data_IF_410362354484
#
_entry.id   IF_410362354484
#
_cell.length_a   1.000
_cell.length_b   1.000
_cell.length_c   1.000
_cell.angle_alpha   90.00
_cell.angle_beta   90.00
_cell.angle_gamma   90.00
#
_symmetry.space_group_name_H-M   'P 1'
#
loop_
_entity.id
_entity.type
_entity.pdbx_description
1 polymer ?
#
# COMPACT_ATOMS: atom_id res chain seq x y z
N UNK A 1 -3.97 -2.89 -29.62
CA UNK A 1 -3.29 -1.41 -28.67
C UNK A 1 -2.51 -1.57 -27.30
N UNK A 2 -3.46 -2.15 -26.34
CA UNK A 2 -3.24 -2.18 -25.17
C UNK A 2 -2.24 -3.28 -24.66
N UNK A 3 -2.12 -4.37 -24.93
CA UNK A 3 -1.40 -5.19 -25.09
C UNK A 3 0.63 -4.63 -25.20
N UNK A 4 0.65 -3.93 -26.77
CA UNK A 4 1.39 -3.44 -27.07
C UNK A 4 1.97 -1.91 -26.54
N UNK A 5 1.58 -1.23 -25.77
CA UNK A 5 1.64 -0.26 -24.71
C UNK A 5 1.41 0.97 -25.16
N UNK A 6 1.04 0.78 -26.83
CA UNK A 6 0.93 2.01 -27.90
C UNK A 6 -0.44 2.72 -27.11
N UNK A 7 -0.10 4.00 -26.17
CA UNK A 7 -1.44 4.45 -25.89
C UNK A 7 -2.03 5.68 -26.80
N UNK A 8 -1.25 6.39 -28.06
CA UNK A 8 -1.55 6.90 -29.05
C UNK A 8 -2.67 6.47 -29.98
N UNK A 9 -2.59 4.90 -30.31
CA UNK A 9 -3.27 4.20 -30.99
C UNK A 9 -4.55 4.04 -30.36
N UNK A 10 -4.47 3.66 -28.80
CA UNK A 10 -5.52 3.05 -27.57
C UNK A 10 -6.51 4.77 -27.76
N UNK A 11 -5.89 5.58 -27.74
CA UNK A 11 -6.52 6.91 -27.99
C UNK A 11 -7.48 7.18 -28.99
N UNK A 12 -6.62 7.01 -30.69
CA UNK A 12 -7.35 7.35 -31.24
C UNK A 12 -8.69 6.49 -31.42
N UNK A 13 -8.39 4.99 -31.32
CA UNK A 13 -9.60 3.88 -31.43
C UNK A 13 -10.53 4.21 -30.60
N UNK A 14 -10.51 4.72 -29.45
CA UNK A 14 -11.39 5.06 -28.33
C UNK A 14 -11.88 6.44 -29.08
N UNK A 15 -11.41 7.29 -29.55
CA UNK A 15 -12.12 8.46 -30.17
C UNK A 15 -12.74 8.26 -31.24
N UNK A 16 -12.43 6.87 -31.99
CA UNK A 16 -13.13 6.71 -33.76
C UNK A 16 -14.52 6.00 -33.31
N UNK A 17 -14.35 4.97 -31.68
CA UNK A 17 -15.68 4.71 -31.74
C UNK A 17 -16.78 4.92 -31.03
N UNK A 18 -16.45 6.68 -30.29
CA UNK A 18 -17.40 7.25 -29.76
C UNK A 18 -18.34 8.08 -30.34
N UNK A 19 -19.58 7.88 -30.11
CA UNK A 19 -20.89 8.27 -30.33
C UNK A 19 -21.45 9.64 -29.92
N UNK A 20 -21.60 10.84 -30.78
CA UNK A 20 -21.82 11.66 -29.64
C UNK A 20 -23.60 11.88 -29.94
N UNK A 21 -23.88 12.47 -28.62
CA UNK A 21 -25.54 12.25 -28.12
C UNK A 21 -25.89 13.56 -28.47
N UNK A 22 -24.78 14.29 -28.42
CA UNK A 22 -25.67 15.96 -28.46
C UNK A 22 -24.16 17.01 -27.84
N UNK A 23 -24.31 17.79 -28.31
CA UNK A 23 -23.32 18.72 -28.43
C UNK A 23 -23.89 20.16 -27.96
N UNK A 24 -23.29 20.55 -27.07
CA UNK A 24 -23.65 22.54 -26.65
C UNK A 24 -22.76 23.34 -26.54
N UNK A 25 -22.54 23.92 -27.52
CA UNK A 25 -21.00 25.58 -27.40
C UNK A 25 -19.91 23.84 -27.21
N UNK A 26 -19.00 24.59 -26.27
CA UNK A 26 -18.25 23.66 -26.06
C UNK A 26 -17.86 22.73 -25.02
N UNK A 27 -19.18 22.11 -24.54
CA UNK A 27 -19.72 20.83 -24.19
C UNK A 27 -20.25 19.77 -24.76
N UNK A 28 -19.15 18.79 -25.17
CA UNK A 28 -19.77 17.77 -26.00
C UNK A 28 -20.50 16.47 -24.95
N UNK A 29 -21.48 15.72 -25.17
CA UNK A 29 -21.39 14.77 -24.50
C UNK A 29 -21.46 13.30 -25.66
N UNK A 30 -20.64 12.84 -25.34
CA UNK A 30 -20.09 11.92 -26.13
C UNK A 30 -20.59 10.34 -25.21
N UNK A 31 -20.81 8.98 -25.80
CA UNK A 31 -21.17 7.66 -25.80
C UNK A 31 -19.68 6.94 -26.09
N UNK A 32 -19.17 6.54 -25.24
CA UNK A 32 -17.88 5.21 -25.18
C UNK A 32 -18.93 4.18 -25.22
N UNK A 33 -18.59 3.44 -25.98
CA UNK A 33 -18.88 2.17 -25.84
C UNK A 33 -17.79 1.13 -25.13
N UNK A 34 -18.28 0.29 -24.13
CA UNK A 34 -18.04 -0.69 -23.21
C UNK A 34 -17.63 -1.95 -23.38
N UNK A 35 -18.02 -2.29 -24.57
CA UNK A 35 -17.76 -3.55 -25.08
C UNK A 35 -16.20 -3.70 -25.44
N UNK A 36 -15.64 -4.70 -24.44
CA UNK A 36 -13.79 -4.97 -24.50
C UNK A 36 -13.11 -3.85 -23.96
N UNK A 37 -14.01 -2.88 -23.57
CA UNK A 37 -13.01 -2.13 -22.61
C UNK A 37 -13.46 -1.90 -21.08
N UNK A 38 -14.68 -2.56 -20.28
CA UNK A 38 -15.22 -2.95 -19.64
C UNK A 38 -15.22 -4.57 -19.51
N UNK A 39 -15.34 -5.27 -18.05
CA UNK A 39 -15.81 -6.87 -18.05
C UNK A 39 -16.87 -6.76 -18.46
N UNK A 40 -17.24 -8.16 -19.86
CA UNK A 40 -18.27 -8.39 -20.45
C UNK A 40 -18.85 -9.52 -19.87
N UNK A 41 -19.76 -9.60 -19.53
CA UNK A 41 -21.12 -10.14 -19.18
C UNK A 41 -20.97 -11.63 -19.79
N UNK A 42 -19.79 -12.38 -19.70
CA UNK A 42 -20.23 -13.57 -20.52
C UNK A 42 -19.99 -14.64 -18.97
N UNK A 43 -21.29 -15.62 -19.63
CA UNK A 43 -21.62 -16.84 -18.53
C UNK A 43 -20.72 -17.42 -17.61
N UNK A 44 -19.34 -17.75 -18.52
CA UNK A 44 -18.07 -18.21 -18.62
C UNK A 44 -16.92 -17.46 -18.11
N UNK A 45 -16.45 -17.29 -16.97
CA UNK A 45 -15.44 -16.19 -16.41
C UNK A 45 -14.35 -17.11 -17.28
N UNK A 46 -13.59 -18.21 -17.67
CA UNK A 46 -12.74 -18.84 -18.11
C UNK A 46 -12.56 -18.77 -19.32
N UNK A 47 -13.53 -18.58 -20.12
CA UNK A 47 -13.90 -18.71 -21.96
C UNK A 47 -13.64 -16.74 -22.30
N UNK A 48 -13.09 -15.74 -21.20
CA UNK A 48 -13.43 -14.42 -21.69
C UNK A 48 -12.42 -13.61 -22.22
N UNK A 49 -12.35 -12.94 -23.20
CA UNK A 49 -11.10 -12.20 -23.56
C UNK A 49 -11.05 -11.09 -22.11
N UNK A 50 -9.44 -11.31 -22.15
CA UNK A 50 -9.22 -9.72 -21.31
C UNK A 50 -9.59 -8.35 -21.80
N UNK A 51 -10.36 -7.98 -21.30
CA UNK A 51 -10.56 -6.29 -21.02
C UNK A 51 -9.64 -5.42 -21.33
N UNK A 52 -9.44 -4.36 -21.94
CA UNK A 52 -8.33 -3.34 -22.06
C UNK A 52 -8.07 -2.86 -20.77
N UNK A 53 -9.11 -2.39 -19.80
CA UNK A 53 -8.42 -2.31 -18.30
C UNK A 53 -7.73 -3.39 -17.47
N UNK A 54 -8.23 -4.71 -17.60
CA UNK A 54 -7.46 -5.87 -17.13
C UNK A 54 -6.14 -5.56 -17.91
N UNK A 55 -5.90 -5.66 -19.02
CA UNK A 55 -5.34 -5.84 -19.85
C UNK A 55 -3.87 -4.85 -19.27
N UNK A 56 -4.10 -3.15 -19.05
CA UNK A 56 -3.14 -2.06 -18.63
C UNK A 56 -3.03 -2.44 -17.53
N UNK A 57 -3.46 -3.07 -16.27
CA UNK A 57 -3.53 -3.47 -15.32
C UNK A 57 -2.35 -4.72 -15.01
N UNK A 58 -2.36 -5.73 -16.05
CA UNK A 58 -1.69 -6.56 -15.75
C UNK A 58 -0.45 -6.47 -16.32
N UNK A 59 0.04 -5.28 -17.07
CA UNK A 59 1.20 -4.89 -17.70
C UNK A 59 1.76 -3.60 -17.10
N UNK A 60 1.09 -3.37 -15.80
CA UNK A 60 1.16 -2.17 -14.90
C UNK A 60 1.77 -1.03 -15.47
N UNK A 61 1.24 -0.18 -17.11
CA UNK A 61 0.90 0.35 -18.14
C UNK A 61 0.90 1.39 -17.75
N UNK A 62 0.98 2.72 -16.91
CA UNK A 62 0.24 4.23 -16.49
C UNK A 62 0.28 4.54 -17.49
N UNK A 63 0.70 4.36 -18.53
CA UNK A 63 0.82 5.26 -19.57
C UNK A 63 -0.46 5.35 -20.73
N UNK A 64 -1.20 4.28 -20.90
CA UNK A 64 -2.17 3.91 -21.47
C UNK A 64 -3.78 4.61 -21.14
N UNK A 65 -3.10 5.24 -19.50
CA UNK A 65 -4.39 6.08 -18.98
C UNK A 65 -4.98 7.44 -19.65
N UNK A 66 -6.43 6.90 -20.58
CA UNK A 66 -6.76 8.22 -21.20
C UNK A 66 -7.64 8.71 -20.49
N UNK A 67 -8.41 10.05 -20.55
CA UNK A 67 -9.29 10.94 -19.82
C UNK A 67 -10.69 10.19 -20.13
N UNK A 68 -11.02 9.56 -20.92
CA UNK A 68 -12.13 8.56 -21.38
C UNK A 68 -11.99 7.42 -20.23
N UNK A 69 -10.61 6.28 -20.04
CA UNK A 69 -10.37 5.59 -18.91
C UNK A 69 -10.56 5.99 -17.63
N UNK A 70 -10.43 7.54 -17.75
CA UNK A 70 -10.26 7.95 -16.41
C UNK A 70 -11.80 8.21 -15.67
N UNK A 71 -12.82 8.94 -16.61
CA UNK A 71 -13.86 8.53 -16.41
C UNK A 71 -14.80 7.89 -16.30
N UNK A 72 -14.36 6.38 -16.45
CA UNK A 72 -14.70 4.79 -16.35
C UNK A 72 -14.24 4.70 -15.21
N UNK A 73 -13.16 4.71 -14.91
CA UNK A 73 -12.87 4.63 -13.32
C UNK A 73 -13.59 5.49 -12.54
N UNK A 74 -13.55 6.70 -12.73
CA UNK A 74 -14.36 7.69 -11.75
C UNK A 74 -15.75 7.12 -11.49
N UNK A 75 -16.63 6.62 -12.54
CA UNK A 75 -17.81 5.99 -12.48
C UNK A 75 -17.72 4.75 -11.65
N UNK A 76 -17.17 3.77 -12.20
CA UNK A 76 -17.01 2.70 -11.42
C UNK A 76 -16.68 3.06 -9.88
N UNK A 77 -15.81 3.72 -9.68
CA UNK A 77 -15.85 3.96 -7.86
C UNK A 77 -16.73 4.51 -7.20
N UNK A 78 -17.45 5.83 -7.90
CA UNK A 78 -19.04 6.40 -7.45
C UNK A 78 -19.47 5.49 -7.21
N UNK A 79 -19.99 4.16 -8.00
CA UNK A 79 -21.31 3.66 -8.45
C UNK A 79 -20.76 2.63 -7.20
N UNK A 80 -19.73 1.85 -6.98
CA UNK A 80 -19.57 0.62 -5.85
C UNK A 80 -18.17 0.58 -5.07
N UNK A 81 -17.41 0.97 -5.78
CA UNK A 81 -16.22 0.63 -5.40
C UNK A 81 -15.82 1.31 -3.82
N UNK A 82 -15.99 2.97 -3.91
CA UNK A 82 -16.48 3.83 -2.75
C UNK A 82 -16.68 3.17 -1.59
N UNK A 83 -17.93 2.78 -1.55
CA UNK A 83 -19.08 2.61 -0.44
C UNK A 83 -18.64 1.08 0.15
N UNK A 84 -17.64 0.35 -0.78
CA UNK A 84 -17.62 -0.96 -0.04
C UNK A 84 -16.62 -0.85 0.47
N UNK A 85 -15.25 -0.15 -0.37
CA UNK A 85 -13.91 0.41 0.01
C UNK A 85 -13.80 1.04 1.48
N UNK A 86 -14.74 2.25 1.90
CA UNK A 86 -14.94 2.72 3.03
C UNK A 86 -15.64 1.86 4.21
N UNK A 87 -16.58 1.12 3.95
CA UNK A 87 -16.91 -0.17 4.51
C UNK A 87 -16.05 -0.87 5.20
N UNK A 88 -14.79 -1.48 4.20
CA UNK A 88 -13.78 -2.32 4.66
C UNK A 88 -12.94 -1.43 5.29
N UNK A 89 -12.92 0.10 5.01
CA UNK A 89 -11.62 0.37 5.73
C UNK A 89 -12.44 0.88 6.92
N UNK A 90 -13.64 1.37 7.41
CA UNK A 90 -14.37 1.08 8.89
C UNK A 90 -13.70 -0.16 9.54
N UNK A 91 -14.29 -1.36 9.13
CA UNK A 91 -14.28 -2.70 9.63
C UNK A 91 -12.38 -2.97 10.14
N UNK A 92 -12.11 -2.69 9.33
CA UNK A 92 -10.38 -2.95 9.37
C UNK A 92 -9.51 -1.93 10.64
N UNK A 93 -10.15 -0.91 10.55
CA UNK A 93 -9.71 0.23 11.49
C UNK A 93 -10.07 0.00 12.93
N UNK A 94 -11.86 -0.42 12.97
CA UNK A 94 -12.29 -0.64 13.76
C UNK A 94 -11.55 -2.38 14.82
N UNK A 95 -11.30 -2.94 13.85
CA UNK A 95 -10.48 -4.03 14.06
C UNK A 95 -9.17 -3.88 14.72
N UNK A 96 -8.34 -2.54 14.39
CA UNK A 96 -7.13 -2.48 14.79
C UNK A 96 -7.31 -1.71 16.13
N UNK A 97 -8.41 -1.12 16.24
CA UNK A 97 -8.61 -0.49 17.54
C UNK A 97 -9.29 -1.52 18.87
N UNK A 98 -9.55 -2.48 18.11
CA UNK A 98 -10.08 -2.96 19.50
C UNK A 98 -8.38 -4.04 19.78
N UNK A 99 -7.29 -4.22 18.82
CA UNK A 99 -6.21 -4.75 18.57
C UNK A 99 -5.65 -4.50 19.73
N UNK A 100 -5.55 -2.94 19.53
CA UNK A 100 -4.75 -2.07 20.25
C UNK A 100 -5.26 -1.92 21.65
N UNK A 101 -7.08 -1.86 22.11
CA UNK A 101 -7.17 -1.58 23.65
C UNK A 101 -6.85 -3.54 23.95
N UNK A 102 -6.83 -4.45 23.16
CA UNK A 102 -6.03 -5.75 23.68
C UNK A 102 -4.87 -5.84 24.42
N UNK A 103 -4.05 -4.75 23.51
CA UNK A 103 -2.43 -5.42 23.96
C UNK A 103 -2.53 -4.37 25.41
N UNK A 104 -3.21 -3.25 25.27
CA UNK A 104 -2.97 -2.18 26.35
C UNK A 104 -3.26 -2.83 27.70
N UNK A 105 -4.86 -3.61 27.58
CA UNK A 105 -5.49 -4.26 28.35
C UNK A 105 -5.02 -5.78 28.67
N UNK A 106 -3.59 -5.68 28.49
CA UNK A 106 -2.28 -7.10 28.42
C UNK A 106 -1.99 -7.17 29.69
N UNK A 107 -2.17 -7.70 30.65
CA UNK A 107 -1.78 -8.46 31.78
C UNK A 107 -0.33 -8.79 31.57
N UNK A 108 0.50 -8.97 32.49
CA UNK A 108 2.03 -9.57 32.60
C UNK A 108 1.54 -10.49 33.59
N UNK A 109 1.55 -11.88 32.67
CA UNK A 109 1.18 -13.36 33.69
C UNK A 109 2.33 -12.95 34.94
N UNK A 110 2.10 -12.68 35.80
CA UNK A 110 2.81 -12.77 37.68
C UNK A 110 3.88 -14.21 37.09
N UNK A 111 4.72 -13.44 37.04
CA UNK A 111 5.97 -13.95 37.55
C UNK A 111 6.12 -14.68 38.57
N UNK A 112 6.13 -16.03 38.74
CA UNK A 112 6.13 -16.26 40.46
C UNK A 112 7.70 -15.72 41.08
N UNK A 113 7.70 -15.25 40.35
CA UNK A 113 9.38 -14.66 41.35
C UNK A 113 9.18 -13.54 41.79
N UNK A 114 8.20 -12.54 41.60
CA UNK A 114 7.92 -11.21 41.80
C UNK A 114 6.90 -11.00 42.85
N UNK A 115 5.63 -12.59 42.50
CA UNK A 115 5.07 -12.74 44.54
C UNK A 115 6.01 -13.20 45.52
N UNK A 116 7.33 -13.89 45.37
CA UNK A 116 8.35 -13.80 46.33
C UNK A 116 8.68 -12.76 46.94
N UNK A 117 9.13 -11.88 45.73
CA UNK A 117 9.82 -10.48 46.64
C UNK A 117 8.68 -10.01 47.20
N UNK A 118 7.89 -10.05 46.43
CA UNK A 118 6.59 -8.94 47.21
C UNK A 118 5.90 -9.25 48.26
N UNK A 119 6.07 -11.04 48.93
CA UNK A 119 5.74 -11.42 50.01
C UNK A 119 7.27 -11.03 51.29
N UNK A 120 7.92 -10.98 50.62
CA UNK A 120 9.04 -10.48 51.57
C UNK A 120 8.66 -8.98 52.10
N UNK A 121 8.29 -7.63 51.13
CA UNK A 121 8.12 -6.28 51.00
C UNK A 121 7.23 -6.03 51.79
N UNK A 122 5.58 -6.67 51.52
CA UNK A 122 4.82 -6.41 53.01
C UNK A 122 4.15 -5.34 52.06
N UNK A 123 4.13 -4.93 50.98
CA UNK A 123 2.98 -3.90 49.74
C UNK A 123 2.46 -4.46 49.39
N UNK A 124 1.70 -4.88 49.67
CA UNK A 124 0.10 -5.34 48.98
C UNK A 124 -0.11 -4.00 48.87
N UNK A 125 0.63 -4.14 47.11
CA UNK A 125 0.12 -3.25 45.94
C UNK A 125 -1.39 -4.31 45.20
N UNK A 126 -2.31 -4.81 46.14
CA UNK A 126 -2.93 -5.90 45.56
C UNK A 126 -3.76 -4.61 44.68
N UNK A 127 -3.53 -4.36 43.56
CA UNK A 127 -4.18 -3.96 42.62
C UNK A 127 -5.37 -4.86 42.11
N UNK A 128 -6.57 -4.84 42.81
CA UNK A 128 -7.86 -5.45 42.44
C UNK A 128 -7.68 -5.03 40.78
N UNK A 129 -7.19 -5.41 39.55
CA UNK A 129 -7.48 -5.55 38.42
C UNK A 129 -8.79 -6.28 38.37
N UNK A 130 -10.29 -4.99 38.25
CA UNK A 130 -11.62 -5.63 38.83
C UNK A 130 -11.21 -6.75 37.50
N UNK A 131 -12.33 -7.76 38.01
CA UNK A 131 -12.73 -9.20 36.80
C UNK A 131 -12.97 -8.77 35.53
N UNK A 132 -13.67 -7.50 35.53
CA UNK A 132 -14.00 -6.92 34.57
C UNK A 132 -13.40 -6.56 33.51
N UNK A 133 -11.88 -5.92 34.11
CA UNK A 133 -10.48 -6.02 32.95
C UNK A 133 -10.03 -7.19 32.40
N UNK A 134 -10.24 -8.21 33.38
CA UNK A 134 -9.89 -9.55 32.36
C UNK A 134 -10.84 -10.05 31.66
N UNK A 135 -12.08 -9.84 31.92
CA UNK A 135 -13.04 -10.39 31.15
C UNK A 135 -13.50 -9.42 30.04
N UNK A 136 -12.92 -8.13 29.49
CA UNK A 136 -12.43 -7.21 28.43
C UNK A 136 -11.49 -8.09 27.93
N UNK A 137 -10.66 -7.75 28.44
CA UNK A 137 -9.20 -8.37 27.56
C UNK A 137 -9.70 -9.82 26.68
N UNK A 138 -10.51 -10.69 27.97
CA UNK A 138 -10.93 -12.23 26.92
C UNK A 138 -12.00 -12.25 25.71
N UNK A 139 -12.66 -11.50 26.21
CA UNK A 139 -13.44 -10.59 24.90
C UNK A 139 -12.97 -9.92 23.39
N UNK A 140 -11.90 -9.05 24.22
CA UNK A 140 -11.07 -8.82 22.87
C UNK A 140 -10.57 -9.81 22.22
N UNK A 141 -9.39 -10.37 22.37
CA UNK A 141 -8.87 -11.32 22.31
C UNK A 141 -9.39 -12.91 21.69
N UNK A 142 -10.86 -12.71 21.98
CA UNK A 142 -11.18 -13.70 21.01
C UNK A 142 -11.91 -13.13 19.77
N UNK A 143 -12.01 -11.86 19.34
CA UNK A 143 -12.44 -11.41 18.68
C UNK A 143 -11.02 -11.03 17.55
N UNK A 144 -10.08 -11.01 17.92
CA UNK A 144 -8.64 -10.19 17.52
C UNK A 144 -8.63 -12.01 16.37
N UNK A 145 -8.44 -13.24 17.54
CA UNK A 145 -8.35 -14.07 16.83
C UNK A 145 -9.54 -14.96 15.76
N UNK A 146 -10.89 -14.60 16.00
CA UNK A 146 -11.67 -14.63 15.51
C UNK A 146 -11.59 -13.69 13.78
N UNK A 147 -11.58 -12.97 14.03
CA UNK A 147 -11.20 -12.10 12.90
C UNK A 147 -9.89 -11.96 11.92
N UNK A 148 -8.46 -12.27 12.40
CA UNK A 148 -7.55 -12.55 12.40
C UNK A 148 -7.60 -14.22 11.15
N UNK A 149 -8.88 -15.53 12.09
CA UNK A 149 -9.13 -16.10 11.04
C UNK A 149 -9.88 -16.31 9.81
N UNK A 150 -11.05 -15.13 10.07
CA UNK A 150 -11.72 -14.62 8.84
C UNK A 150 -10.98 -14.31 7.80
N UNK A 151 -10.06 -13.31 7.92
CA UNK A 151 -8.85 -12.27 7.26
C UNK A 151 -8.59 -13.87 6.20
N UNK A 152 -7.58 -14.53 7.09
CA UNK A 152 -6.69 -15.27 6.52
C UNK A 152 -7.94 -16.70 5.57
N UNK A 153 -8.95 -16.92 6.31
CA UNK A 153 -9.94 -17.68 5.36
C UNK A 153 -10.47 -16.85 4.38
N UNK A 154 -10.28 -15.28 3.99
CA UNK A 154 -10.70 -15.51 3.14
C UNK A 154 -9.24 -14.72 1.99
N UNK A 155 -8.09 -14.65 2.18
CA UNK A 155 -7.05 -14.53 1.62
C UNK A 155 -6.88 -15.51 0.87
N UNK A 156 -6.99 -16.69 1.71
CA UNK A 156 -6.46 -18.11 1.36
C UNK A 156 -7.80 -18.78 0.15
N UNK A 157 -8.95 -18.57 0.30
CA UNK A 157 -9.89 -18.05 -0.72
C UNK A 157 -9.43 -17.74 -2.17
N UNK A 158 -9.11 -16.30 -2.16
CA UNK A 158 -8.26 -15.59 -3.25
C UNK A 158 -7.34 -16.43 -3.53
N UNK A 159 -6.14 -16.88 -2.75
CA UNK A 159 -5.40 -17.47 -3.31
C UNK A 159 -5.85 -18.72 -3.96
N UNK A 160 -6.47 -19.42 -3.67
CA UNK A 160 -7.15 -20.21 -4.16
C UNK A 160 -7.98 -20.44 -5.66
N UNK A 161 -8.26 -19.13 -5.35
CA UNK A 161 -8.68 -18.66 -6.98
C UNK A 161 -8.19 -18.28 -7.89
N UNK A 162 -7.09 -17.82 -7.82
CA UNK A 162 -6.35 -17.21 -8.80
C UNK A 162 -5.10 -18.06 -8.76
N UNK A 163 -4.99 -18.99 -8.06
CA UNK A 163 -3.68 -19.87 -8.11
C UNK A 163 -2.38 -18.88 -7.54
N UNK A 164 -1.70 -19.79 -6.59
CA UNK A 164 -0.67 -19.21 -5.57
C UNK A 164 0.15 -18.48 -6.48
N UNK A 165 0.91 -19.62 -8.15
CA UNK A 165 1.95 -18.03 -8.60
C UNK A 165 0.86 -17.25 -9.14
N UNK A 166 -0.08 -16.50 -9.64
CA UNK A 166 -0.87 -15.83 -10.25
C UNK A 166 -0.87 -14.58 -8.83
N UNK A 167 -1.09 -14.93 -7.70
CA UNK A 167 -1.29 -14.35 -6.46
C UNK A 167 0.01 -13.42 -6.27
N UNK A 168 1.03 -14.28 -6.60
CA UNK A 168 2.33 -13.27 -5.95
C UNK A 168 2.86 -12.36 -7.03
N UNK A 169 2.52 -12.80 -8.41
CA UNK A 169 2.22 -12.27 -10.07
C UNK A 169 2.21 -10.65 -9.69
N UNK A 170 0.93 -10.67 -8.83
CA UNK A 170 0.01 -8.94 -8.67
C UNK A 170 0.93 -8.10 -8.40
N UNK A 171 1.06 -6.73 -8.87
CA UNK A 171 1.96 -5.78 -8.63
C UNK A 171 1.01 -4.35 -7.92
N UNK A 172 1.66 -3.89 -7.68
CA UNK A 172 1.25 -2.45 -6.68
C UNK A 172 0.89 -2.52 -5.55
N UNK A 173 -0.05 -1.62 -5.03
CA UNK A 173 -0.59 -2.03 -3.90
C UNK A 173 -1.57 -3.17 -3.14
N UNK A 174 -2.09 -3.78 -4.37
CA UNK A 174 -2.49 -4.78 -3.64
C UNK A 174 -1.43 -6.01 -3.57
N UNK A 175 -0.40 -6.27 -3.88
CA UNK A 175 0.53 -6.94 -3.54
C UNK A 175 1.35 -6.49 -1.86
N UNK A 176 1.31 -5.42 -1.70
CA UNK A 176 1.46 -5.00 -0.20
C UNK A 176 0.73 -5.04 0.03
N UNK A 177 -0.49 -4.69 0.43
CA UNK A 177 -1.68 -5.06 1.11
C UNK A 177 -1.88 -6.42 1.64
N UNK A 178 -1.82 -7.78 0.22
CA UNK A 178 -1.48 -8.63 0.41
C UNK A 178 -0.57 -9.80 1.66
N UNK A 179 0.88 -8.88 1.52
CA UNK A 179 1.97 -8.91 2.27
C UNK A 179 1.99 -8.90 3.42
N UNK A 180 1.16 -7.53 3.71
CA UNK A 180 1.07 -6.93 4.58
C UNK A 180 0.28 -7.59 5.52
N UNK A 181 -1.07 -8.15 5.29
CA UNK A 181 -2.29 -8.68 5.90
C UNK A 181 -1.87 -10.28 6.50
N UNK A 182 -0.84 -11.10 5.39
CA UNK A 182 -0.83 -12.67 5.53
C UNK A 182 0.25 -12.21 6.72
N UNK A 183 1.18 -11.51 6.51
CA UNK A 183 2.64 -11.30 7.77
C UNK A 183 1.86 -10.98 8.98
N UNK A 184 0.84 -9.90 8.97
CA UNK A 184 0.00 -9.63 9.86
C UNK A 184 -0.63 -10.94 10.58
N UNK A 185 -1.71 -11.48 10.22
CA UNK A 185 -2.53 -12.72 10.51
C UNK A 185 -1.69 -13.60 10.81
N UNK A 186 -0.12 -14.24 10.32
CA UNK A 186 1.04 -14.76 11.05
C UNK A 186 1.64 -14.90 11.91
N UNK A 187 1.48 -13.21 12.31
CA UNK A 187 2.28 -13.06 14.01
C UNK A 187 1.19 -13.26 14.60
N UNK A 188 -0.35 -13.18 14.53
CA UNK A 188 -1.34 -13.37 15.49
C UNK A 188 -1.58 -14.44 15.47
N UNK A 189 -1.30 -15.54 14.71
CA UNK A 189 -1.24 -16.87 15.07
C UNK A 189 -0.16 -17.57 15.84
N UNK A 190 0.99 -17.03 15.26
CA UNK A 190 2.43 -17.41 16.05
C UNK A 190 2.38 -16.57 17.29
N UNK A 191 1.75 -15.34 17.74
CA UNK A 191 1.15 -15.31 19.09
C UNK A 191 0.47 -15.94 20.15
N UNK A 192 -0.53 -16.52 19.68
CA UNK A 192 -1.43 -17.39 20.00
C UNK A 192 -0.69 -18.93 20.33
N UNK A 193 -0.15 -19.50 19.41
CA UNK A 193 0.65 -20.42 19.72
C UNK A 193 1.83 -20.46 21.12
N UNK A 194 2.52 -19.31 20.84
CA UNK A 194 4.08 -18.65 21.89
C UNK A 194 2.93 -19.18 23.17
N UNK A 195 1.87 -18.24 23.08
CA UNK A 195 0.94 -18.08 24.56
C UNK A 195 0.64 -19.29 24.95
N UNK A 196 0.22 -20.58 24.44
CA UNK A 196 -0.15 -21.30 24.38
C UNK A 196 0.89 -22.21 25.36
N UNK A 197 2.46 -22.19 24.52
CA UNK A 197 3.75 -22.81 24.87
C UNK A 197 3.98 -21.86 26.52
N UNK A 198 3.57 -20.72 26.80
CA UNK A 198 3.97 -19.96 27.81
C UNK A 198 5.09 -19.38 27.67
N UNK A 199 5.56 -19.00 26.47
CA UNK A 199 6.82 -18.32 26.23
C UNK A 199 6.75 -16.78 26.43
N UNK A 200 6.88 -16.26 27.52
CA UNK A 200 5.85 -14.60 26.97
C UNK A 200 7.54 -13.87 26.74
N UNK A 201 8.33 -13.71 26.96
CA UNK A 201 9.23 -13.01 26.06
C UNK A 201 9.28 -12.91 25.02
N UNK A 202 9.26 -14.27 24.16
CA UNK A 202 8.93 -13.81 22.50
C UNK A 202 7.67 -13.70 22.37
N UNK A 203 6.35 -14.07 23.20
CA UNK A 203 4.81 -13.39 22.97
C UNK A 203 4.98 -12.10 22.53
N UNK A 204 5.96 -11.25 23.48
CA UNK A 204 5.87 -9.51 23.80
C UNK A 204 6.57 -8.99 22.43
N UNK A 205 7.37 -9.69 22.02
CA UNK A 205 8.25 -9.73 20.58
C UNK A 205 7.95 -9.95 19.86
N UNK A 206 6.93 -10.65 19.30
CA UNK A 206 5.78 -10.95 18.00
C UNK A 206 4.88 -10.10 18.08
N UNK A 207 4.29 -9.54 19.15
CA UNK A 207 3.13 -8.73 19.37
C UNK A 207 3.12 -7.50 19.02
N UNK A 208 4.76 -6.57 19.35
CA UNK A 208 5.11 -5.90 18.94
C UNK A 208 5.18 -5.53 17.04
N UNK A 209 5.82 -6.30 17.00
CA UNK A 209 5.98 -6.47 15.26
C UNK A 209 4.82 -6.47 14.49
N UNK A 210 3.36 -7.40 15.07
CA UNK A 210 2.06 -7.34 14.75
C UNK A 210 1.25 -5.76 14.66
N UNK A 211 1.88 -5.43 15.80
CA UNK A 211 1.42 -4.13 16.10
C UNK A 211 1.94 -3.27 14.58
N UNK A 212 3.12 -2.99 13.96
CA UNK A 212 3.34 -2.21 12.94
C UNK A 212 3.16 -2.51 11.98
N UNK A 213 3.34 -4.19 11.70
CA UNK A 213 2.73 -4.24 10.46
C UNK A 213 1.44 -3.90 10.39
N UNK A 214 0.21 -4.51 11.47
CA UNK A 214 -1.18 -4.12 11.73
C UNK A 214 -1.61 -2.54 11.39
N UNK A 215 -1.02 -1.37 11.63
CA UNK A 215 -1.08 0.00 11.35
C UNK A 215 -0.41 0.46 9.84
N UNK A 216 0.73 -0.22 9.53
CA UNK A 216 0.99 -0.27 8.55
C UNK A 216 0.20 -0.55 7.19
N UNK A 217 -0.96 -1.70 7.57
CA UNK A 217 -1.70 -1.73 6.72
C UNK A 217 -2.90 -0.74 6.09
N UNK A 218 -2.77 0.31 7.14
CA UNK A 218 -3.89 1.43 6.97
C UNK A 218 -2.97 2.71 5.54
N UNK A 219 -1.99 2.21 5.35
CA UNK A 219 -1.73 2.78 4.11
C UNK A 219 -1.77 2.57 3.01
N UNK A 220 -2.40 1.30 3.15
CA UNK A 220 -3.39 1.03 1.14
C UNK A 220 -4.66 1.70 1.64
N UNK A 221 -5.61 1.90 2.50
CA UNK A 221 -6.27 2.24 2.71
C UNK A 221 -6.82 4.35 2.46
N UNK A 222 -5.31 4.51 2.93
CA UNK A 222 -5.44 6.07 2.24
C UNK A 222 -4.99 6.29 1.22
N UNK A 223 -4.54 5.38 -0.27
CA UNK A 223 -4.37 5.07 -1.04
C UNK A 223 -5.10 5.52 -2.48
N UNK A 224 -6.17 5.37 -2.57
CA UNK A 224 -7.30 6.16 -3.02
C UNK A 224 -7.90 7.25 -3.47
N UNK A 225 -7.41 8.12 -2.02
CA UNK A 225 -7.83 9.33 -2.27
C UNK A 225 -6.80 10.10 -2.82
N UNK A 226 -7.60 10.83 -3.44
CA UNK A 226 -6.41 12.20 -4.59
C UNK A 226 -5.48 12.43 -3.89
N UNK A 227 -5.95 12.88 -2.47
CA UNK A 227 -4.67 14.09 -1.39
C UNK A 227 -3.60 12.94 -1.27
N UNK A 228 -3.40 11.86 -0.51
CA UNK A 228 -2.60 10.80 -0.02
C UNK A 228 -2.49 9.95 -0.90
N UNK A 229 -3.06 9.67 -1.86
CA UNK A 229 -2.75 8.50 -3.07
C UNK A 229 -1.11 8.51 -3.78
N UNK A 230 -1.62 9.81 -4.49
CA UNK A 230 0.21 9.70 -5.01
C UNK A 230 1.64 9.88 -3.90
N UNK A 231 1.13 10.48 -2.85
CA UNK A 231 2.66 10.58 -1.54
C UNK A 231 2.86 8.86 -1.22
N UNK A 232 1.37 7.99 -1.00
CA UNK A 232 1.73 6.77 -0.42
C UNK A 232 2.51 5.91 -1.72
N UNK A 233 2.08 6.19 -2.99
CA UNK A 233 2.89 5.42 -3.99
C UNK A 233 4.90 5.97 -3.77
N UNK A 234 4.79 7.37 -3.85
CA UNK A 234 5.89 7.43 -3.79
C UNK A 234 6.76 7.34 -2.71
N UNK A 235 6.53 6.70 -1.59
CA UNK A 235 7.01 6.09 -0.11
C UNK A 235 7.30 4.51 -0.38
N UNK A 236 6.20 4.17 -1.50
CA UNK A 236 6.45 2.29 -1.81
C UNK A 236 7.43 2.90 -2.77
N UNK A 237 7.59 2.99 -3.74
CA UNK A 237 8.48 3.22 -4.90
C UNK A 237 10.30 3.60 -3.84
N UNK A 238 9.95 4.68 -3.22
CA UNK A 238 11.50 5.58 -2.40
C UNK A 238 11.91 4.07 -1.91
N UNK A 239 11.27 3.34 -0.99
CA UNK A 239 11.74 2.57 -0.27
C UNK A 239 12.26 1.11 -0.66
N UNK A 240 11.58 0.51 -2.00
CA UNK A 240 11.78 -0.33 -2.71
C UNK A 240 12.89 -0.13 -3.48
N UNK A 241 13.05 1.01 -4.53
CA UNK A 241 13.89 0.84 -5.55
C UNK A 241 15.50 1.70 -4.74
N UNK A 242 15.30 2.74 -4.10
CA UNK A 242 16.31 3.78 -3.14
C UNK A 242 16.74 3.12 -2.29
N UNK A 243 15.70 2.93 -0.57
CA UNK A 243 16.32 2.73 0.59
C UNK A 243 16.84 1.00 0.53
N UNK A 244 16.27 0.39 -0.23
CA UNK A 244 16.99 -0.89 -0.44
C UNK A 244 18.32 -1.33 -1.08
N UNK A 245 18.55 -0.73 -2.05
CA UNK A 245 20.03 -0.49 -2.81
C UNK A 245 20.99 0.59 -1.95
N UNK A 246 20.47 1.36 -1.29
CA UNK A 246 21.29 2.21 -0.55
C UNK A 246 21.71 1.22 0.99
N UNK A 247 21.07 -0.06 1.38
CA UNK A 247 21.06 -0.31 2.19
C UNK A 247 22.05 -1.79 2.49
N UNK A 248 21.59 -2.25 0.92
CA UNK A 248 22.65 -2.99 0.61
C UNK A 248 23.84 -2.46 0.86
N UNK A 249 24.36 -1.50 0.16
CA UNK A 249 25.66 -0.41 -0.13
C UNK A 249 25.96 -0.57 1.46
N UNK A 250 25.37 0.17 2.57
CA UNK A 250 26.09 0.47 3.65
C UNK A 250 26.15 -0.60 4.73
N UNK A 251 24.94 -1.96 4.23
CA UNK A 251 25.35 -3.34 4.81
C UNK A 251 27.30 -3.46 5.10
N UNK A 252 27.63 -3.32 4.19
CA UNK A 252 29.08 -3.90 3.16
C UNK A 252 30.39 -2.87 4.12
N UNK A 253 29.90 -1.62 4.37
CA UNK A 253 30.43 -0.62 5.50
C UNK A 253 30.40 -0.91 6.97
N UNK A 254 28.50 -1.06 7.39
CA UNK A 254 28.43 -1.73 8.50
C UNK A 254 28.99 -2.73 9.16
N UNK A 255 28.82 -3.96 8.58
CA UNK A 255 30.11 -5.15 9.23
C UNK A 255 31.16 -4.69 9.46
N UNK A 256 32.24 -3.87 8.47
CA UNK A 256 33.35 -3.65 8.50
C UNK A 256 33.66 -2.84 9.70
N UNK A 257 33.08 -1.83 9.83
CA UNK A 257 33.19 -0.66 10.49
C UNK A 257 32.89 -1.56 12.34
N UNK A 258 31.49 -2.09 12.11
CA UNK A 258 31.61 -3.20 13.64
C UNK A 258 32.49 -4.17 13.83
N UNK A 259 33.35 -4.62 12.90
CA UNK A 259 34.31 -5.74 13.29
C UNK A 259 35.18 -4.92 14.29
N UNK A 260 35.51 -3.48 13.01
CA UNK A 260 36.88 -2.38 13.60
C UNK A 260 36.67 -2.12 14.84
N UNK A 261 35.64 -1.40 15.28
CA UNK A 261 34.90 -1.34 16.51
C UNK A 261 35.06 -2.44 18.02
N UNK A 262 34.36 -3.19 17.42
CA UNK A 262 34.81 -4.61 18.34
C UNK A 262 35.60 -5.45 18.62
N UNK A 263 37.01 -5.11 17.97
CA UNK A 263 38.52 -5.63 18.16
C UNK A 263 39.14 -4.27 19.52
N UNK A 264 38.70 -2.92 18.29
CA UNK A 264 39.24 -1.54 19.78
C UNK A 264 38.84 -2.17 20.96
N UNK A 265 37.51 -2.11 20.90
CA UNK A 265 36.82 -1.84 22.38
C UNK A 265 36.95 -3.07 23.17
N UNK A 266 37.74 -4.77 22.54
CA UNK A 266 38.10 -5.98 23.00
C UNK A 266 36.72 -6.49 23.46
N UNK A 267 35.81 -5.75 22.78
CA UNK A 267 34.19 -6.59 23.17
C UNK A 267 33.88 -8.05 21.96
N UNK A 268 34.92 -8.95 22.28
CA UNK A 268 34.98 -10.18 21.88
C UNK A 268 33.53 -11.41 22.01
N UNK A 269 32.96 -11.93 21.13
CA UNK A 269 31.84 -12.64 20.96
C UNK A 269 30.81 -12.13 20.20
N UNK A 270 29.89 -12.92 20.26
CA UNK A 270 28.81 -12.34 19.41
C UNK A 270 27.82 -10.43 20.02
N UNK A 271 27.98 -10.82 21.27
CA UNK A 271 27.08 -9.71 22.35
C UNK A 271 28.07 -8.56 21.90
N UNK A 272 29.26 -8.79 22.25
CA UNK A 272 30.36 -7.41 21.36
C UNK A 272 30.17 -6.83 20.13
N UNK A 273 30.53 -7.59 19.22
CA UNK A 273 29.75 -7.64 17.95
C UNK A 273 28.83 -6.95 17.50
N UNK A 274 27.42 -7.39 18.01
CA UNK A 274 26.23 -7.00 18.63
C UNK A 274 25.62 -5.25 18.56
N UNK A 275 26.66 -5.05 19.55
CA UNK A 275 26.92 -3.90 20.55
C UNK A 275 27.69 -2.95 19.77
N UNK A 276 28.59 -3.58 18.66
CA UNK A 276 29.51 -2.32 17.89
C UNK A 276 28.70 -2.12 16.56
N UNK A 277 27.74 -3.18 16.45
CA UNK A 277 26.65 -3.62 15.04
C UNK A 277 25.62 -1.74 15.61
N UNK A 278 24.80 -1.91 17.01
CA UNK A 278 23.82 -1.00 17.32
C UNK A 278 24.48 0.40 17.37
N UNK A 279 25.92 0.47 18.22
CA UNK A 279 26.32 1.68 17.70
C UNK A 279 26.60 2.28 16.51
N UNK A 280 27.30 1.39 15.56
CA UNK A 280 26.85 2.03 14.12
C UNK A 280 26.05 2.15 13.55
N UNK A 281 24.64 1.33 13.43
CA UNK A 281 23.83 1.82 12.97
C UNK A 281 22.84 3.00 14.00
N UNK A 282 23.18 3.22 15.46
CA UNK A 282 22.70 4.88 15.45
C UNK A 282 23.45 6.24 15.01
N UNK A 283 24.69 6.01 15.31
CA UNK A 283 25.76 6.46 14.34
C UNK A 283 25.15 6.69 12.91
N UNK A 284 24.50 5.98 12.00
CA UNK A 284 24.22 6.55 11.02
C UNK A 284 23.04 7.37 10.90
N UNK A 285 22.11 7.69 12.06
CA UNK A 285 21.33 8.37 12.29
C UNK A 285 22.03 9.93 12.84
N UNK A 286 23.47 10.13 13.07
CA UNK A 286 23.88 11.15 13.80
C UNK A 286 23.97 11.01 15.41
N UNK A 287 23.20 10.05 15.78
CA UNK A 287 23.46 9.23 17.13
C UNK A 287 25.14 8.76 17.75
N UNK A 288 25.65 9.94 18.32
CA UNK A 288 27.13 9.64 18.53
C UNK A 288 27.09 9.68 19.57
N UNK A 289 27.58 8.45 20.72
CA UNK A 289 28.00 8.83 22.05
C UNK A 289 29.69 8.74 22.55
N UNK A 290 30.76 10.45 22.49
CA UNK A 290 31.15 10.23 21.87
C UNK A 290 32.18 10.07 22.99
N UNK A 291 31.77 9.80 24.73
CA UNK A 291 32.21 9.34 25.87
C UNK A 291 32.14 7.32 25.52
N UNK A 292 32.10 6.86 24.75
CA UNK A 292 31.73 5.52 24.76
C UNK A 292 33.46 5.19 23.65
N UNK A 293 33.91 6.37 22.77
CA UNK A 293 34.71 6.35 21.58
C UNK A 293 36.57 7.00 22.83
N UNK A 294 35.94 7.52 23.49
CA UNK A 294 36.55 8.52 24.16
C UNK A 294 37.30 7.14 25.57
N UNK A 295 36.56 6.92 26.50
CA UNK A 295 37.11 6.23 27.05
C UNK A 295 37.58 4.78 26.62
N UNK A 296 37.46 4.58 25.70
CA UNK A 296 38.64 3.17 24.79
C UNK A 296 39.87 2.73 25.54
N UNK A 297 40.54 2.08 25.21
CA UNK A 297 41.97 1.42 25.51
C UNK A 297 42.69 2.53 24.62
N UNK A 298 42.18 2.48 23.35
CA UNK A 298 43.16 3.11 22.38
C UNK A 298 42.35 4.23 21.70
N UNK A 299 42.54 5.37 22.51
CA UNK A 299 41.27 6.33 22.24
C UNK A 299 41.60 7.69 20.58
N UNK A 300 43.02 7.55 20.26
CA UNK A 300 43.04 8.14 19.61
C UNK A 300 42.42 7.20 17.83
N UNK A 301 43.42 6.13 18.04
CA UNK A 301 42.52 5.11 17.12
C UNK A 301 40.95 5.18 16.58
N UNK A 302 40.39 5.19 18.32
CA UNK A 302 39.06 4.86 17.87
C UNK A 302 38.08 6.67 17.17
N UNK A 303 38.75 7.70 17.77
CA UNK A 303 38.32 9.00 17.41
C UNK A 303 38.56 8.84 15.63
N UNK A 304 39.41 8.62 15.24
CA UNK A 304 40.00 8.85 14.33
C UNK A 304 39.59 7.78 12.95
N UNK A 305 39.29 6.37 13.86
CA UNK A 305 37.63 5.79 12.52
C UNK A 305 36.69 6.15 12.72
N UNK A 306 36.39 6.76 14.00
CA UNK A 306 35.19 7.42 14.34
C UNK A 306 35.04 8.70 13.09
N UNK A 307 35.82 9.67 13.35
CA UNK A 307 36.07 10.53 12.36
C UNK A 307 35.53 10.38 10.55
N UNK A 308 36.51 9.15 10.60
CA UNK A 308 36.28 8.62 9.01
C UNK A 308 34.87 7.80 8.89
N UNK A 309 34.53 7.19 9.87
CA UNK A 309 33.08 7.13 9.78
C UNK A 309 31.92 7.90 9.24
N UNK A 310 31.82 8.95 10.19
CA UNK A 310 31.01 10.29 10.44
C UNK A 310 31.48 10.79 8.50
N UNK A 311 32.38 10.92 8.49
CA UNK A 311 32.57 11.68 6.96
C UNK A 311 32.09 10.67 5.57
N UNK A 312 32.29 9.08 5.91
CA UNK A 312 32.13 8.37 4.70
C UNK A 312 30.41 7.82 4.62
N UNK A 313 30.34 7.53 5.94
CA UNK A 313 28.69 7.03 6.40
C UNK A 313 27.45 8.11 6.35
N UNK A 314 27.62 9.24 7.58
CA UNK A 314 26.67 10.09 8.38
C UNK A 314 26.78 11.29 7.12
N UNK A 315 28.09 11.61 6.12
CA UNK A 315 28.43 12.96 5.17
C UNK A 315 27.71 12.35 3.90
N UNK A 316 28.92 11.36 3.33
CA UNK A 316 28.44 11.08 1.93
C UNK A 316 27.49 9.71 2.15
N UNK A 317 27.25 9.05 2.30
CA UNK A 317 26.15 8.42 1.85
C UNK A 317 24.78 8.27 2.21
N UNK A 318 24.71 9.13 3.33
CA UNK A 318 23.29 9.72 3.80
C UNK A 318 22.55 10.62 2.98
N UNK A 319 23.87 12.10 2.19
CA UNK A 319 23.42 12.98 1.35
C UNK A 319 23.40 11.91 0.28
N UNK A 320 24.05 11.46 0.06
CA UNK A 320 24.07 10.61 -1.95
C UNK A 320 22.41 9.72 -1.66
N UNK A 321 22.13 9.24 -0.63
CA UNK A 321 20.49 8.50 -0.27
C UNK A 321 19.21 9.85 -0.62
N UNK A 322 19.31 10.61 0.16
CA UNK A 322 18.73 11.99 0.11
C UNK A 322 18.61 12.11 -1.89
N UNK A 323 19.95 12.53 -2.17
CA UNK A 323 19.66 13.17 -3.22
C UNK A 323 19.04 12.06 -4.43
N UNK A 324 19.32 10.46 -4.17
CA UNK A 324 18.52 9.72 -5.03
C UNK A 324 17.22 9.43 -4.43
N UNK A 325 16.58 9.83 -3.35
CA UNK A 325 15.44 9.93 -2.98
C UNK A 325 14.55 11.42 -3.73
N UNK A 326 15.10 12.36 -3.90
CA UNK A 326 14.87 13.59 -4.72
C UNK A 326 14.95 13.16 -6.27
N UNK A 327 15.40 12.54 -6.24
CA UNK A 327 15.53 12.27 -8.32
C UNK A 327 14.35 11.63 -8.82
N UNK A 328 14.23 10.09 -7.48
CA UNK A 328 13.01 9.83 -7.76
C UNK A 328 11.74 10.25 -7.30
N UNK A 329 11.57 10.98 -6.57
CA UNK A 329 10.58 12.05 -5.81
C UNK A 329 9.94 13.04 -7.42
N UNK A 330 10.93 13.82 -8.03
CA UNK A 330 10.44 14.22 -8.72
C UNK A 330 10.18 13.21 -10.27
N UNK A 331 10.95 12.33 -10.81
CA UNK A 331 10.31 11.58 -11.74
C UNK A 331 8.92 11.06 -11.08
N UNK A 332 8.92 10.54 -10.06
CA UNK A 332 7.67 9.82 -9.42
C UNK A 332 6.53 10.63 -9.69
N UNK A 333 6.60 11.78 -9.02
CA UNK A 333 5.90 13.34 -9.29
C UNK A 333 4.59 13.46 -10.16
N UNK A 334 5.92 13.55 -11.59
CA UNK A 334 5.51 13.68 -13.02
C UNK A 334 4.82 12.57 -13.52
N UNK A 335 4.23 11.21 -12.99
CA UNK A 335 3.64 10.13 -13.39
C UNK A 335 2.45 9.97 -12.31
N UNK A 336 3.38 10.68 -10.81
CA UNK A 336 2.24 10.29 -9.74
C UNK A 336 0.40 9.99 -9.93
N UNK A 337 0.19 11.20 -10.75
CA UNK A 337 -1.44 11.08 -10.91
C UNK A 337 -2.26 9.66 -11.85
N UNK A 338 -0.80 9.49 -12.91
CA UNK A 338 -1.87 8.39 -14.12
C UNK A 338 -1.14 6.86 -13.24
N UNK A 339 -0.25 7.01 -11.91
CA UNK A 339 -0.05 5.40 -11.70
C UNK A 339 -1.09 5.75 -10.14
N UNK A 340 -1.60 6.47 -9.53
CA UNK A 340 -2.54 6.75 -8.91
C UNK A 340 -4.11 6.06 -9.38
N UNK A 341 -4.24 6.61 -10.81
CA UNK A 341 -5.44 6.54 -11.27
C UNK A 341 -5.46 4.72 -12.00
N UNK A 342 -4.17 4.48 -12.02
CA UNK A 342 -4.11 2.88 -12.22
C UNK A 342 -4.52 1.79 -11.02
N UNK A 343 -3.67 2.45 -9.67
CA UNK A 343 -4.32 1.79 -8.52
C UNK A 343 -5.42 1.36 -7.81
N UNK A 344 -6.05 2.68 -8.22
CA UNK A 344 -7.83 2.92 -7.97
C UNK A 344 -8.23 2.32 -8.84
N UNK A 345 -7.95 1.97 -10.63
CA UNK A 345 -8.47 0.80 -11.42
C UNK A 345 -8.45 -0.56 -10.71
N UNK A 346 -7.29 -0.70 -10.59
CA UNK A 346 -6.66 -2.34 -9.81
C UNK A 346 -7.62 -2.24 -8.83
N UNK A 347 -7.94 -1.32 -7.64
CA UNK A 347 -8.62 -1.51 -6.35
C UNK A 347 -10.10 -2.07 -6.98
N UNK A 348 -10.49 -1.07 -7.54
CA UNK A 348 -11.94 -1.55 -8.21
C UNK A 348 -12.07 -2.39 -8.99
N UNK A 349 -11.56 -2.82 -9.78
CA UNK A 349 -11.21 -4.38 -10.65
C UNK A 349 -11.00 -5.48 -9.58
N UNK A 350 -10.59 -5.44 -8.29
CA UNK A 350 -10.76 -6.54 -7.00
C UNK A 350 -11.67 -6.59 -6.61
N UNK A 351 -12.50 -5.56 -6.39
CA UNK A 351 -13.80 -5.54 -5.21
C UNK A 351 -14.89 -6.21 -6.49
N UNK A 352 -14.75 -5.80 -7.79
CA UNK A 352 -15.97 -5.98 -8.84
C UNK A 352 -15.20 -7.55 -9.37
N UNK A 353 -13.91 -8.38 -9.09
CA UNK A 353 -14.12 -9.63 -9.33
C UNK A 353 -14.23 -10.53 -8.17
N UNK A 354 -14.44 -9.87 -6.71
CA UNK A 354 -14.42 -10.37 -5.57
C UNK A 354 -16.22 -10.24 -5.57
N UNK A 355 -17.19 -9.21 -6.18
CA UNK A 355 -18.52 -9.40 -6.06
C UNK A 355 -19.43 -10.56 -6.78
N UNK A 356 -20.29 -11.24 -6.25
CA UNK A 356 -21.37 -12.00 -7.09
C UNK A 356 -22.23 -11.76 -8.47
N UNK A 357 -22.43 -12.07 -8.80
CA UNK A 357 -22.16 -12.16 -10.82
C UNK A 357 -24.16 -11.24 -10.03
N UNK A 358 -24.73 -11.47 -9.13
CA UNK A 358 -26.10 -11.06 -9.52
C UNK A 358 -26.05 -9.68 -9.13
N UNK A 359 -25.04 -8.76 -8.00
CA UNK A 359 -24.81 -8.06 -7.55
C UNK A 359 -24.33 -6.82 -8.51
N UNK A 360 -22.74 -7.65 -9.49
CA UNK A 360 -22.45 -7.13 -10.15
C UNK A 360 -23.51 -6.56 -11.22
N UNK A 361 -24.12 -7.20 -12.13
CA UNK A 361 -25.18 -6.56 -12.89
C UNK A 361 -25.85 -6.00 -12.81
N UNK A 362 -26.78 -5.61 -11.31
CA UNK A 362 -27.09 -4.35 -10.32
C UNK A 362 -26.78 -3.42 -10.56
N UNK A 363 -25.27 -3.09 -10.25
CA UNK A 363 -24.17 -1.81 -10.62
C UNK A 363 -23.62 -1.65 -11.40
N UNK A 364 -23.77 -2.46 -12.39
CA UNK A 364 -23.65 -2.14 -13.63
C UNK A 364 -24.53 -0.87 -14.64
N UNK A 365 -26.00 -1.20 -14.12
CA UNK A 365 -27.04 -0.53 -14.73
C UNK A 365 -27.17 1.01 -14.03
N UNK A 366 -26.11 1.10 -13.23
CA UNK A 366 -25.82 2.67 -12.85
C UNK A 366 -25.33 3.53 -13.43
N UNK A 367 -24.41 3.13 -14.30
CA UNK A 367 -23.78 3.83 -15.34
C UNK A 367 -23.43 3.49 -16.76
N UNK A 368 -24.15 2.07 -16.61
CA UNK A 368 -24.47 1.81 -18.38
C UNK A 368 -25.71 2.57 -18.94
N UNK A 369 -25.39 2.92 -20.28
CA UNK A 369 -26.26 3.26 -21.20
C UNK A 369 -26.33 2.66 -22.08
N UNK A 370 -28.31 1.72 -21.94
CA UNK A 370 -28.38 1.54 -23.46
C UNK A 370 -29.18 1.91 -24.51
N UNK A 371 -28.45 1.92 -25.62
CA UNK A 371 -28.99 2.38 -26.97
C UNK A 371 -30.21 1.78 -27.30
N UNK A 372 -31.34 2.18 -27.41
CA UNK A 372 -32.50 1.16 -28.43
C UNK A 372 -32.01 0.46 -29.83
N UNK A 373 -31.73 -0.29 -29.39
CA UNK A 373 -31.95 -1.45 -30.76
C UNK A 373 -31.51 -1.09 -32.12
N UNK A 374 -30.45 -1.25 -33.00
CA UNK A 374 -29.83 -1.57 -34.37
C UNK A 374 -30.09 -3.18 -34.01
N UNK A 375 -31.14 -3.97 -35.22
CA UNK A 375 -31.19 -5.12 -35.07
C UNK A 375 -30.87 -5.84 -35.39
N UNK A 376 -29.48 -5.97 -35.59
CA UNK A 376 -28.26 -7.59 -35.65
C UNK A 376 -27.04 -7.21 -34.56
N UNK A 377 -27.02 -6.51 -33.87
CA UNK A 377 -25.86 -6.92 -33.00
C UNK A 377 -26.30 -6.73 -31.43
N UNK A 378 -25.77 -7.95 -30.37
CA UNK A 378 -26.80 -7.52 -29.08
C UNK A 378 -26.74 -6.60 -28.62
N UNK A 379 -27.26 -6.55 -27.28
CA UNK A 379 -27.26 -5.29 -26.56
C UNK A 379 -25.83 -4.33 -26.28
N UNK A 380 -25.18 -3.53 -26.82
CA UNK A 380 -24.50 -2.54 -26.61
C UNK A 380 -24.61 -1.58 -25.63
N UNK A 381 -23.85 -1.90 -24.98
CA UNK A 381 -23.58 -0.88 -23.64
C UNK A 381 -22.28 0.09 -23.89
N UNK A 382 -23.52 1.57 -22.77
CA UNK A 382 -22.31 2.64 -23.87
C UNK A 382 -21.94 3.20 -22.24
N UNK A 383 -21.23 4.42 -22.13
CA UNK A 383 -20.64 5.11 -21.01
C UNK A 383 -21.22 6.60 -21.29
N UNK A 384 -21.55 7.42 -21.14
CA UNK A 384 -21.99 9.17 -21.23
C UNK A 384 -21.25 9.44 -20.50
N UNK A 385 -19.90 10.59 -21.09
CA UNK A 385 -19.02 11.27 -21.30
C UNK A 385 -19.25 12.95 -21.54
N UNK A 386 -19.11 13.23 -20.27
CA UNK A 386 -19.52 14.96 -21.11
C UNK A 386 -17.74 15.45 -20.93
N UNK A 387 -17.48 15.91 -21.86
CA UNK A 387 -16.01 16.43 -22.90
C UNK A 387 -16.37 17.71 -22.88
N UNK A 388 -15.22 18.71 -22.11
CA UNK A 388 -14.57 20.14 -22.75
C UNK A 388 -13.72 19.77 -23.94
N UNK A 389 -14.98 20.84 -25.12
CA UNK A 389 -13.92 21.25 -26.25
C UNK A 389 -13.19 22.39 -25.57
N UNK A 390 -11.89 22.53 -25.61
CA UNK A 390 -11.24 23.77 -25.75
C UNK A 390 -11.62 24.31 -26.90
N UNK A 391 -12.22 25.40 -27.23
CA UNK A 391 -12.97 26.46 -28.35
C UNK A 391 -11.56 26.94 -28.52
N UNK A 392 -10.01 26.90 -29.32
CA UNK A 392 -9.43 27.55 -29.61
C UNK A 392 -9.92 27.69 -31.51
N UNK A 393 -10.79 26.84 -32.08
CA UNK A 393 -11.62 27.28 -33.21
C UNK A 393 -12.91 28.20 -33.49
N UNK A 394 -13.56 28.81 -31.77
CA UNK A 394 -14.42 29.62 -32.46
C UNK A 394 -14.10 31.12 -32.38
N UNK A 395 -12.76 31.46 -31.82
CA UNK A 395 -12.42 32.60 -31.75
C UNK A 395 -11.65 32.76 -33.66
N UNK A 396 -11.46 32.58 -34.38
CA UNK A 396 -11.58 32.52 -35.64
C UNK A 396 -12.64 33.06 -36.61
N UNK A 397 -13.59 32.86 -36.18
CA UNK A 397 -14.89 33.45 -37.02
C UNK A 397 -15.52 34.86 -36.23
N UNK A 398 -15.03 35.24 -35.51
CA UNK A 398 -15.61 36.70 -35.02
C UNK A 398 -14.37 37.66 -35.77
N UNK A 399 -13.69 37.51 -36.18
CA UNK A 399 -12.30 37.83 -36.63
C UNK A 399 -12.15 38.77 -38.16
N UNK A 400 -13.07 37.31 -38.94
CA UNK A 400 -12.94 37.75 -40.46
C UNK A 400 -13.78 38.04 -40.97
N UNK A 401 -15.14 38.86 -40.42
CA UNK A 401 -16.19 39.68 -41.09
C UNK A 401 -16.22 41.37 -40.66
N UNK A 402 -15.05 42.03 -40.43
CA UNK A 402 -14.68 43.02 -39.96
C UNK A 402 -14.29 43.43 -41.10
N UNK A 403 -13.29 43.47 -42.11
CA UNK A 403 -12.44 43.79 -42.76
C UNK A 403 -13.15 43.88 -44.10
N UNK A 404 -14.24 44.08 -44.59
CA UNK A 404 -14.97 44.52 -45.98
C UNK A 404 -16.00 45.74 -45.73
N UNK A 405 -14.89 47.17 -45.25
CA UNK A 405 -15.60 48.12 -45.12
C UNK A 405 -14.33 49.47 -44.97
N UNK A 406 -14.14 49.45 -46.13
CA UNK A 406 -13.33 50.82 -46.95
C UNK A 406 -13.10 51.37 -48.14
#
# INVERSE_FOLDING_TARGET
>A
AADLGQARMLSWLLDERKRTQWSYANVTCALHPLNQLDIDIHPDRKQRSLSVLEIMIKNNNADLINPTIVSLIDKKWKSFAYPIFVRRFSFTFLYLLVFLATTMLRQPRSDKTVNELDEKTGITNGKNSSGFEYLLYTIGHTIVIIGAAFQSAYEVHEIRRLGFGNYWKIKGSIFLENCLALSFCFCIFTWEILRLFGMQQYETQILAFASLIGWSNMLYFIMPFHFTGPFVIMIYKMFFNDVLRFFIIYLIFLTGFAQSFSILFNEYGLQGYMSSIKQCFLGLLGDFDLDYYIKGEYPLTSVMLLIFYIVLITILLLNLLIAMMGDTYADVKKSAKKLWHLERARIALRIENNMPRSKRLFRFKKYWVNLKREREHGPEHYMQVIEKVNNKQFQLTDNEENDDEY
#
